data_IF_989372083232
#
_entry.id   IF_989372083232
#
_cell.length_a   1.000
_cell.length_b   1.000
_cell.length_c   1.000
_cell.angle_alpha   90.00
_cell.angle_beta   90.00
_cell.angle_gamma   90.00
#
_symmetry.space_group_name_H-M   'P 1'
#
loop_
_entity.id
_entity.type
_entity.pdbx_description
1 polymer ?
#
# COMPACT_ATOMS: atom_id res chain seq x y z
N UNK A 1 -15.02 -0.29 5.76
CA UNK A 1 -13.84 0.67 5.76
C UNK A 1 -14.03 2.72 5.39
N UNK A 2 -15.52 2.84 5.12
CA UNK A 2 -14.92 4.96 5.07
C UNK A 2 -15.48 5.22 6.92
N UNK A 3 -16.40 4.07 7.20
CA UNK A 3 -16.52 4.49 9.05
C UNK A 3 -14.86 4.05 10.08
N UNK A 4 -14.60 2.71 9.23
CA UNK A 4 -13.42 2.26 9.78
C UNK A 4 -12.08 3.40 9.82
N UNK A 5 -12.01 4.30 8.66
CA UNK A 5 -11.24 5.20 8.41
C UNK A 5 -11.20 6.52 9.38
N UNK A 6 -12.63 6.61 9.44
CA UNK A 6 -13.27 8.17 9.95
C UNK A 6 -13.04 7.59 11.59
N UNK A 7 -13.42 6.42 12.37
CA UNK A 7 -12.64 6.00 13.44
C UNK A 7 -11.57 6.14 14.01
N UNK A 8 -10.39 5.62 12.56
CA UNK A 8 -9.30 5.55 12.85
C UNK A 8 -8.44 7.12 12.61
N UNK A 9 -9.29 8.50 12.09
CA UNK A 9 -9.05 9.36 12.29
C UNK A 9 -9.29 10.37 13.91
N UNK A 10 -10.74 9.74 14.54
CA UNK A 10 -11.15 10.27 15.52
C UNK A 10 -10.26 9.46 16.83
N UNK A 11 -9.31 8.21 16.68
CA UNK A 11 -8.38 7.75 17.63
C UNK A 11 -7.44 8.20 17.29
N UNK A 12 -6.64 9.06 17.12
CA UNK A 12 -5.76 10.39 17.13
C UNK A 12 -4.23 9.92 16.94
N UNK A 13 -3.49 10.42 17.74
CA UNK A 13 -2.31 10.06 18.39
C UNK A 13 -2.19 8.34 19.05
N UNK A 14 -3.34 8.00 19.32
CA UNK A 14 -3.40 6.47 19.90
C UNK A 14 -2.93 5.59 19.26
N UNK A 15 -3.17 5.65 17.94
CA UNK A 15 -2.90 4.88 16.44
C UNK A 15 -1.60 4.85 15.90
N UNK A 16 -1.20 3.88 15.63
CA UNK A 16 0.62 4.13 15.01
C UNK A 16 0.90 4.81 13.65
N UNK A 17 0.32 5.25 13.11
CA UNK A 17 0.83 6.27 11.42
C UNK A 17 0.18 7.73 11.58
N UNK A 18 0.99 8.41 11.20
CA UNK A 18 0.36 9.77 10.31
C UNK A 18 1.96 10.02 9.35
N UNK A 19 2.00 9.85 7.96
CA UNK A 19 3.15 9.97 7.81
C UNK A 19 4.17 11.41 7.70
N UNK A 20 3.62 12.51 8.65
CA UNK A 20 4.37 13.94 8.83
C UNK A 20 4.30 14.49 10.12
N UNK A 21 4.64 13.63 11.10
CA UNK A 21 4.94 13.76 12.40
C UNK A 21 6.43 13.58 12.50
N UNK A 22 6.82 14.86 12.19
CA UNK A 22 8.86 14.97 11.99
C UNK A 22 9.30 16.42 11.34
N UNK A 23 8.18 16.81 10.80
CA UNK A 23 8.35 17.72 9.62
C UNK A 23 7.48 19.27 11.04
N UNK A 24 7.08 19.19 12.00
CA UNK A 24 6.63 19.93 13.15
C UNK A 24 7.33 20.65 13.78
N UNK A 25 8.07 20.22 13.69
CA UNK A 25 9.97 20.95 14.74
C UNK A 25 9.86 21.86 14.22
N UNK A 26 9.58 23.04 12.91
CA UNK A 26 10.06 23.62 12.32
C UNK A 26 8.84 24.78 11.52
N UNK A 27 7.54 23.67 12.03
CA UNK A 27 6.22 24.42 11.22
C UNK A 27 5.12 24.34 11.81
N UNK A 28 4.32 25.54 12.34
CA UNK A 28 2.81 25.66 12.93
C UNK A 28 2.67 24.31 13.18
N UNK A 29 1.52 23.87 13.98
CA UNK A 29 1.05 22.58 14.38
C UNK A 29 -0.09 22.34 13.71
N UNK A 30 -0.45 22.81 12.19
CA UNK A 30 -1.55 22.58 11.17
C UNK A 30 -1.67 21.82 9.87
N UNK A 31 -0.42 21.27 9.58
CA UNK A 31 -0.07 20.21 8.31
C UNK A 31 -0.49 18.93 8.61
N UNK A 32 -0.83 18.22 8.42
CA UNK A 32 -0.96 16.48 8.52
C UNK A 32 -1.65 15.61 7.25
N UNK A 33 -0.89 14.72 6.80
CA UNK A 33 -1.23 13.79 5.88
C UNK A 33 -1.62 12.96 6.48
N UNK A 34 -2.93 12.71 5.55
CA UNK A 34 -4.60 12.58 6.32
C UNK A 34 -4.94 10.93 5.60
N UNK A 35 -3.56 10.39 4.33
CA UNK A 35 -4.01 9.13 4.44
C UNK A 35 -3.93 7.52 5.50
N UNK A 36 -4.68 7.24 5.71
CA UNK A 36 -5.03 6.28 6.30
C UNK A 36 -4.96 4.93 6.22
N UNK A 37 -4.05 3.87 6.84
CA UNK A 37 -4.41 2.75 6.69
C UNK A 37 -4.92 1.84 7.14
N UNK A 38 -6.11 1.33 6.82
CA UNK A 38 -6.99 0.33 7.37
C UNK A 38 -7.66 -1.04 6.64
N UNK A 39 -7.00 -2.00 7.15
CA UNK A 39 -7.44 -3.51 6.73
C UNK A 39 -8.54 -3.73 6.42
N UNK A 40 -8.93 -4.54 5.32
CA UNK A 40 -10.44 -4.49 5.32
C UNK A 40 -10.85 -5.84 6.40
N UNK A 41 -12.27 -5.88 6.97
CA UNK A 41 -12.44 -7.42 7.25
C UNK A 41 -12.22 -8.33 6.28
N UNK A 42 -11.29 -9.58 6.73
CA UNK A 42 -11.38 -10.42 6.11
C UNK A 42 -12.01 -11.83 7.00
N UNK A 43 -13.68 -11.69 5.98
CA UNK A 43 -14.58 -12.40 7.00
C UNK A 43 -15.63 -12.70 5.84
N UNK A 44 -16.31 -13.31 5.42
CA UNK A 44 -17.58 -13.55 4.33
C UNK A 44 -18.46 -12.79 3.78
N UNK A 45 -18.67 -11.80 4.87
CA UNK A 45 -19.71 -10.77 4.47
C UNK A 45 -18.73 -9.58 3.42
N UNK A 46 -17.35 -9.82 3.71
CA UNK A 46 -16.66 -8.53 3.16
C UNK A 46 -15.71 -8.79 2.31
N UNK A 47 -15.91 -10.25 1.68
CA UNK A 47 -14.73 -10.79 0.70
C UNK A 47 -15.49 -11.27 -0.61
N UNK A 48 -15.25 -10.90 -1.52
CA UNK A 48 -15.71 -10.55 -2.87
C UNK A 48 -14.46 -11.20 -3.58
N UNK A 49 -14.05 -12.41 -3.80
CA UNK A 49 -13.53 -13.17 -4.65
C UNK A 49 -13.09 -12.50 -5.49
N UNK A 50 -14.20 -11.86 -6.30
CA UNK A 50 -13.78 -10.96 -7.66
C UNK A 50 -12.82 -9.89 -7.21
N UNK A 51 -12.96 -9.11 -6.36
CA UNK A 51 -11.95 -8.30 -5.74
C UNK A 51 -10.50 -8.98 -5.41
N UNK A 52 -10.47 -9.90 -4.28
CA UNK A 52 -9.51 -10.24 -3.74
C UNK A 52 -8.92 -11.74 -4.19
N UNK A 53 -9.00 -12.13 -5.43
CA UNK A 53 -8.73 -12.99 -6.03
C UNK A 53 -8.88 -12.94 -7.27
N UNK A 54 -9.28 -11.29 -8.12
CA UNK A 54 -8.96 -11.25 -8.93
C UNK A 54 -8.65 -12.04 -10.03
N UNK A 55 -9.22 -12.61 -10.85
CA UNK A 55 -8.36 -13.32 -12.04
C UNK A 55 -7.52 -12.87 -13.16
N UNK A 56 -8.13 -11.31 -13.39
CA UNK A 56 -6.91 -10.52 -14.52
C UNK A 56 -5.84 -10.43 -13.55
N UNK A 57 -5.72 -9.70 -12.70
CA UNK A 57 -5.07 -9.14 -11.62
C UNK A 57 -4.11 -10.66 -11.29
N UNK A 58 -4.85 -11.64 -11.02
CA UNK A 58 -3.77 -13.08 -10.97
C UNK A 58 -3.42 -13.43 -12.47
N UNK A 59 -3.53 -13.50 -13.71
CA UNK A 59 -3.27 -13.46 -14.51
C UNK A 59 -1.94 -12.78 -14.88
N UNK A 60 -2.18 -11.50 -15.08
CA UNK A 60 -1.21 -9.96 -15.47
C UNK A 60 0.18 -10.44 -14.21
N UNK A 61 -0.16 -10.39 -12.87
CA UNK A 61 0.80 -10.87 -12.28
C UNK A 61 1.75 -12.01 -12.35
N UNK A 62 0.82 -13.28 -12.45
CA UNK A 62 1.67 -14.63 -12.60
C UNK A 62 2.77 -14.74 -14.21
N UNK A 63 2.39 -13.50 -15.07
CA UNK A 63 3.30 -13.60 -16.13
C UNK A 63 3.96 -12.38 -16.17
N UNK A 64 4.64 -12.05 -14.89
CA UNK A 64 5.60 -11.02 -14.60
C UNK A 64 6.58 -11.73 -13.67
N UNK A 65 5.54 -12.11 -12.38
CA UNK A 65 6.41 -12.80 -11.43
C UNK A 65 6.20 -14.17 -11.23
N UNK A 66 6.19 -15.24 -12.30
CA UNK A 66 5.90 -16.57 -12.21
C UNK A 66 5.01 -17.09 -12.17
N UNK A 67 4.14 -18.89 -11.95
CA UNK A 67 2.94 -19.12 -11.96
C UNK A 67 2.76 -19.06 -9.98
N UNK A 68 1.61 -18.81 -10.05
CA UNK A 68 1.11 -18.73 -8.43
C UNK A 68 1.77 -17.72 -7.87
N UNK A 69 1.68 -16.14 -7.85
CA UNK A 69 2.38 -15.73 -7.00
C UNK A 69 1.81 -15.60 -5.49
N UNK A 70 2.49 -15.36 -4.60
CA UNK A 70 2.04 -15.38 -3.40
C UNK A 70 0.99 -14.33 -2.62
N UNK A 71 -0.25 -14.22 -2.33
CA UNK A 71 -0.37 -12.30 -1.75
C UNK A 71 -0.42 -13.46 -0.26
N UNK A 72 0.20 -12.13 0.21
CA UNK A 72 1.00 -12.38 1.66
C UNK A 72 0.70 -10.65 2.06
N UNK A 73 0.39 -9.64 1.43
CA UNK A 73 -0.34 -8.81 2.18
C UNK A 73 -1.89 -7.93 1.55
N UNK A 74 -2.70 -7.38 2.15
CA UNK A 74 -4.21 -6.86 2.19
C UNK A 74 -4.34 -6.13 3.05
N UNK A 75 -4.21 -4.90 2.50
CA UNK A 75 -4.60 -3.65 3.15
C UNK A 75 -6.13 -2.94 2.55
N UNK A 76 -5.58 -1.54 2.94
CA UNK A 76 -6.81 -0.32 2.37
C UNK A 76 -6.07 0.74 2.76
N UNK A 77 -5.86 1.48 1.71
CA UNK A 77 -5.76 3.14 2.15
C UNK A 77 -6.71 4.32 2.04
N UNK A 78 -7.15 4.84 2.72
CA UNK A 78 -8.07 6.26 2.58
C UNK A 78 -7.48 7.41 2.61
N UNK A 79 -7.86 8.14 1.99
CA UNK A 79 -7.77 9.68 2.07
C UNK A 79 -9.08 9.77 2.69
N UNK A 80 -8.55 10.90 3.54
CA UNK A 80 -10.11 11.78 4.38
C UNK A 80 -9.94 13.07 3.71
N UNK A 81 -11.25 13.11 4.47
CA UNK A 81 -11.91 15.05 4.16
C UNK A 81 -10.79 15.89 4.48
N UNK A 82 -10.58 16.92 4.03
CA UNK A 82 -10.02 18.45 4.77
C UNK A 82 -10.35 17.92 6.23
N UNK A 83 -9.80 18.75 7.22
CA UNK A 83 -9.92 19.31 8.56
C UNK A 83 -9.52 21.01 8.27
N UNK A 84 -11.49 21.56 9.17
CA UNK A 84 -11.26 22.90 8.53
C UNK A 84 -9.64 23.87 9.76
N UNK A 85 -9.00 24.14 8.95
CA UNK A 85 -8.34 25.25 9.71
C UNK A 85 -6.78 24.38 9.67
N UNK A 86 -6.69 23.24 9.17
CA UNK A 86 -5.22 22.08 8.72
C UNK A 86 -5.00 22.58 6.68
N UNK A 87 -3.77 22.54 6.30
CA UNK A 87 -3.47 22.29 5.50
C UNK A 87 -3.23 20.96 4.79
N UNK A 88 -3.88 20.97 3.86
CA UNK A 88 -3.67 19.69 3.40
C UNK A 88 -2.31 19.21 3.05
N UNK A 89 -1.69 18.06 3.41
CA UNK A 89 0.04 17.88 3.03
C UNK A 89 0.10 16.51 1.94
N UNK A 90 0.66 16.29 0.92
CA UNK A 90 1.15 15.07 0.30
C UNK A 90 1.78 13.96 0.84
N UNK A 91 1.72 13.27 1.09
CA UNK A 91 3.06 12.15 1.63
C UNK A 91 4.33 12.48 0.37
N UNK A 92 5.55 12.71 1.30
CA UNK A 92 6.68 12.37 -0.15
C UNK A 92 6.31 11.60 -0.65
N UNK A 93 7.12 11.91 -1.99
CA UNK A 93 7.44 10.35 -2.79
C UNK A 93 8.35 10.03 -2.33
N UNK A 94 7.54 8.08 -2.23
CA UNK A 94 8.48 7.16 -2.20
C UNK A 94 8.46 5.99 -2.73
N UNK A 95 8.92 4.88 -2.15
CA UNK A 95 8.55 3.34 -3.03
C UNK A 95 8.98 2.54 -1.39
N UNK A 96 7.86 1.29 -2.34
CA UNK A 96 7.39 0.62 -0.88
C UNK A 96 8.42 -0.33 -0.80
N UNK A 97 9.65 -0.65 -1.28
CA UNK A 97 10.82 -1.16 -1.28
C UNK A 97 11.82 -0.71 -0.52
N UNK A 98 11.57 0.04 0.98
CA UNK A 98 13.09 0.47 1.60
C UNK A 98 14.21 -0.10 1.68
N UNK A 99 14.41 -1.16 1.10
CA UNK A 99 15.45 -2.41 1.78
C UNK A 99 16.25 -2.67 0.10
N UNK A 100 17.91 -3.12 0.42
CA UNK A 100 18.05 -4.04 -0.62
C UNK A 100 17.40 -5.03 -1.71
N UNK A 101 16.92 -4.84 -2.46
CA UNK A 101 16.11 -5.63 -3.59
C UNK A 101 16.71 -6.06 -4.73
N UNK A 102 16.02 -7.46 -5.59
CA UNK A 102 16.86 -7.23 -7.33
C UNK A 102 16.29 -6.35 -8.11
N UNK A 103 17.14 -6.00 -9.03
CA UNK A 103 16.25 -5.36 -9.89
C UNK A 103 15.15 -5.88 -10.46
N UNK A 104 15.11 -6.97 -10.30
CA UNK A 104 13.71 -7.30 -11.51
C UNK A 104 12.73 -7.33 -10.76
N UNK A 105 11.46 -7.48 -10.81
CA UNK A 105 9.88 -7.51 -10.74
C UNK A 105 10.00 -8.67 -9.77
N UNK A 106 9.75 -8.36 -8.47
CA UNK A 106 10.01 -9.49 -7.10
C UNK A 106 8.14 -9.08 -6.78
N UNK A 107 7.87 -8.33 -6.42
CA UNK A 107 6.77 -7.91 -5.88
C UNK A 107 5.35 -6.89 -6.85
N UNK A 108 4.17 -7.45 -7.79
CA UNK A 108 3.27 -6.66 -7.57
C UNK A 108 2.76 -5.62 -7.02
N UNK A 109 2.22 -4.79 -6.64
CA UNK A 109 0.91 -3.94 -5.85
C UNK A 109 -0.24 -4.18 -6.62
N UNK A 110 -1.53 -4.69 -6.37
CA UNK A 110 -2.84 -4.79 -7.03
C UNK A 110 -3.71 -3.51 -6.15
N UNK A 111 -3.90 -2.19 -6.89
CA UNK A 111 -4.92 -1.77 -5.91
C UNK A 111 -6.38 -1.24 -6.90
N UNK A 112 -7.52 -1.85 -5.78
CA UNK A 112 -8.39 -1.32 -6.59
C UNK A 112 -9.39 -0.07 -5.73
N UNK A 113 -9.86 0.76 -6.63
CA UNK A 113 -10.52 1.87 -6.21
C UNK A 113 -11.52 1.04 -5.69
N UNK A 114 -11.98 1.90 -4.48
CA UNK A 114 -13.89 1.48 -3.89
C UNK A 114 -14.63 2.76 -4.46
N UNK A 115 -14.11 3.90 -5.43
CA UNK A 115 -14.66 5.20 -5.78
C UNK A 115 -13.70 5.12 -6.95
N UNK A 116 -14.58 6.43 -7.55
CA UNK A 116 -13.54 6.73 -8.71
C UNK A 116 -12.35 7.92 -7.97
N UNK A 117 -11.36 7.89 -8.16
CA UNK A 117 -10.13 8.79 -8.01
C UNK A 117 -9.78 9.68 -8.99
N UNK A 118 -9.56 10.93 -8.65
CA UNK A 118 -9.79 12.11 -9.35
C UNK A 118 -7.95 12.86 -8.52
N UNK A 119 -7.40 13.72 -9.19
CA UNK A 119 -6.35 14.53 -8.67
C UNK A 119 -7.11 15.41 -7.29
N UNK A 120 -8.20 15.93 -7.24
CA UNK A 120 -9.14 16.44 -6.45
C UNK A 120 -8.96 15.46 -5.02
N UNK A 121 -9.63 14.55 -5.47
CA UNK A 121 -9.96 13.41 -4.26
C UNK A 121 -8.89 13.34 -3.64
N UNK A 122 -7.51 13.12 -3.95
CA UNK A 122 -6.54 12.62 -3.43
C UNK A 122 -6.49 11.34 -4.56
N UNK A 123 -5.66 11.29 -5.96
CA UNK A 123 -5.91 10.04 -6.76
C UNK A 123 -3.83 10.00 -6.11
N UNK A 124 -3.42 9.09 -6.22
CA UNK A 124 -2.43 8.66 -6.16
C UNK A 124 -1.22 9.37 -7.29
N UNK A 125 -0.47 9.98 -6.90
CA UNK A 125 0.63 10.36 -7.80
C UNK A 125 1.46 9.33 -7.78
N UNK A 126 2.25 9.15 -9.38
CA UNK A 126 2.81 8.13 -9.78
C UNK A 126 4.24 8.69 -10.87
N UNK A 127 5.26 7.77 -10.78
CA UNK A 127 6.35 8.27 -11.42
C UNK A 127 6.33 7.48 -12.70
N UNK A 128 6.15 7.61 -13.76
CA UNK A 128 5.97 6.11 -14.59
C UNK A 128 7.62 6.14 -15.17
N UNK A 129 8.22 5.04 -15.13
CA UNK A 129 8.98 4.26 -15.03
C UNK A 129 10.62 4.55 -14.35
N UNK A 130 9.84 5.42 -13.10
CA UNK A 130 10.69 5.09 -11.86
C UNK A 130 11.19 3.45 -10.96
N UNK A 131 10.65 2.24 -11.14
CA UNK A 131 10.99 1.58 -10.88
C UNK A 131 12.31 0.91 -11.54
N UNK A 132 12.53 1.27 -12.41
CA UNK A 132 14.11 0.75 -13.24
C UNK A 132 15.23 1.57 -12.48
N UNK A 133 15.20 2.75 -11.61
CA UNK A 133 15.95 3.06 -10.41
C UNK A 133 15.22 3.22 -9.37
N UNK A 134 15.41 1.96 -8.49
CA UNK A 134 14.76 1.88 -7.04
C UNK A 134 15.22 1.40 -6.07
N UNK A 135 17.09 1.00 -5.84
CA UNK A 135 17.45 0.53 -4.63
C UNK A 135 17.49 1.47 -3.98
N UNK A 136 18.52 1.14 -2.35
CA UNK A 136 18.20 2.54 -1.50
C UNK A 136 19.06 3.30 -2.04
N UNK A 137 19.76 3.45 -2.55
CA UNK A 137 20.60 4.41 -3.22
C UNK A 137 20.45 5.77 -3.54
N UNK A 138 18.80 5.61 -3.76
CA UNK A 138 17.61 6.87 -4.43
C UNK A 138 16.97 7.32 -3.57
N UNK A 139 17.29 6.89 -1.96
CA UNK A 139 16.41 6.41 -0.69
C UNK A 139 16.61 7.52 0.14
N UNK A 140 16.30 8.28 1.07
CA UNK A 140 16.48 8.98 2.19
C UNK A 140 16.06 8.16 3.01
N UNK A 141 16.72 8.32 4.78
CA UNK A 141 16.24 7.40 5.43
C UNK A 141 16.54 5.80 5.43
N UNK A 142 16.58 5.68 6.87
CA UNK A 142 17.15 3.76 7.06
C UNK A 142 15.77 3.06 6.64
N UNK A 143 15.67 1.95 6.88
CA UNK A 143 14.71 1.52 6.96
C UNK A 143 13.78 1.11 8.27
N UNK A 144 12.76 1.33 8.61
CA UNK A 144 12.33 1.53 9.87
C UNK A 144 11.74 2.89 10.79
N UNK A 145 12.86 3.51 9.72
CA UNK A 145 12.42 5.11 10.47
C UNK A 145 11.27 5.88 9.31
N UNK A 146 10.98 6.63 10.33
CA UNK A 146 9.77 7.50 9.35
C UNK A 146 10.16 7.91 8.33
N UNK A 147 10.91 8.35 7.74
CA UNK A 147 11.66 8.76 6.74
C UNK A 147 11.71 7.58 5.72
N UNK A 148 11.97 6.43 5.78
CA UNK A 148 12.31 5.12 5.05
C UNK A 148 11.63 4.93 3.71
N UNK A 149 12.21 5.21 2.79
CA UNK A 149 11.78 4.56 1.47
C UNK A 149 11.36 6.04 0.61
N UNK A 150 11.84 7.56 1.31
CA UNK A 150 11.40 8.89 0.68
C UNK A 150 12.59 8.95 -0.56
N UNK A 151 11.95 9.39 -1.36
CA UNK A 151 13.09 9.83 -2.63
C UNK A 151 13.81 10.43 -2.20
N UNK A 152 15.12 10.88 -2.62
CA UNK A 152 16.04 12.21 -1.94
C UNK A 152 15.60 13.41 -3.16
N UNK A 153 15.53 14.01 -2.57
CA UNK A 153 14.78 15.57 -3.36
C UNK A 153 15.99 15.93 -4.23
N UNK A 154 17.13 15.65 -4.78
CA UNK A 154 17.96 15.76 -5.97
C UNK A 154 17.81 14.85 -6.72
N UNK A 155 17.34 13.65 -6.33
CA UNK A 155 17.08 12.77 -7.48
C UNK A 155 15.76 13.00 -7.75
N UNK A 156 14.74 13.25 -7.40
CA UNK A 156 13.48 13.69 -7.64
C UNK A 156 13.13 14.51 -8.65
N UNK A 157 14.07 15.66 -8.25
CA UNK A 157 14.47 17.05 -9.11
C UNK A 157 14.61 16.51 -10.60
N UNK A 158 15.97 15.51 -10.42
CA UNK A 158 16.23 15.34 -11.67
C UNK A 158 15.40 14.44 -12.63
N UNK A 159 14.68 13.35 -12.24
CA UNK A 159 13.65 12.83 -12.60
C UNK A 159 12.64 13.37 -13.40
N UNK A 160 12.04 14.46 -12.35
CA UNK A 160 11.39 15.64 -12.69
C UNK A 160 11.40 16.36 -14.15
N UNK A 161 12.69 16.49 -14.33
CA UNK A 161 13.32 17.52 -15.70
C UNK A 161 12.92 16.61 -16.85
N UNK A 162 13.45 14.72 -16.58
CA UNK A 162 12.89 13.83 -17.83
C UNK A 162 11.74 13.76 -17.91
N UNK A 163 10.87 13.07 -16.35
CA UNK A 163 9.53 12.87 -16.68
C UNK A 163 8.66 12.91 -15.67
N UNK A 164 8.50 14.35 -15.17
CA UNK A 164 7.60 14.72 -14.15
C UNK A 164 6.46 13.27 -13.90
N UNK A 165 5.51 13.84 -12.73
CA UNK A 165 4.70 13.06 -12.63
C UNK A 165 3.19 12.97 -12.87
N UNK A 166 2.97 11.81 -13.11
CA UNK A 166 1.18 11.95 -13.32
C UNK A 166 0.26 11.66 -12.26
N UNK A 167 -0.88 12.31 -12.17
CA UNK A 167 -2.01 11.85 -11.33
C UNK A 167 -3.08 11.30 -12.31
N UNK A 168 -3.33 10.32 -12.39
CA UNK A 168 -4.50 9.61 -13.09
C UNK A 168 -6.03 9.59 -12.35
N UNK A 169 -6.68 9.83 -13.54
CA UNK A 169 -8.15 9.79 -13.00
C UNK A 169 -8.64 8.29 -13.35
N UNK A 170 -8.76 7.47 -12.12
CA UNK A 170 -9.14 5.78 -11.93
C UNK A 170 -10.08 5.65 -11.55
N UNK A 171 -11.37 5.30 -12.79
CA UNK A 171 -12.57 4.80 -12.65
C UNK A 171 -12.73 3.61 -11.53
N UNK A 172 -14.04 3.97 -10.87
CA UNK A 172 -14.34 2.89 -9.59
C UNK A 172 -14.42 1.68 -10.32
N UNK A 173 -13.85 0.68 -9.84
CA UNK A 173 -13.94 -0.84 -10.71
C UNK A 173 -12.67 -0.86 -11.03
N UNK A 174 -11.83 -0.20 -11.66
CA UNK A 174 -10.52 -0.47 -12.19
C UNK A 174 -9.71 -1.25 -11.39
N UNK A 175 -8.75 -1.97 -11.97
CA UNK A 175 -7.32 -2.11 -11.35
C UNK A 175 -6.10 -1.25 -11.65
N UNK A 176 -5.37 -0.94 -10.68
CA UNK A 176 -3.98 -0.89 -11.20
C UNK A 176 -2.87 -1.54 -10.85
N UNK A 177 -2.06 -1.97 -11.33
CA UNK A 177 -1.19 -3.10 -11.30
C UNK A 177 0.14 -2.20 -11.52
N UNK A 178 0.86 -2.16 -10.05
CA UNK A 178 2.25 -0.86 -10.40
C UNK A 178 3.35 -2.30 -9.15
N UNK A 179 4.58 -2.21 -10.05
CA UNK A 179 5.99 -2.24 -9.63
C UNK A 179 6.22 -2.00 -7.99
N UNK A 180 6.33 -2.54 -7.15
CA UNK A 180 6.45 -2.49 -5.61
C UNK A 180 7.74 -1.19 -5.55
N UNK A 181 8.50 -1.28 -6.23
CA UNK A 181 9.87 -0.40 -6.57
C UNK A 181 8.92 0.92 -7.44
N UNK A 182 7.68 1.08 -7.70
CA UNK A 182 7.50 2.36 -8.54
C UNK A 182 7.29 3.52 -7.53
N UNK A 183 8.32 4.33 -7.72
CA UNK A 183 8.04 5.95 -6.98
C UNK A 183 6.53 6.29 -6.80
N UNK A 184 5.78 6.41 -5.88
CA UNK A 184 4.56 7.09 -5.80
C UNK A 184 4.56 8.22 -4.63
N UNK A 185 3.02 9.03 -4.52
CA UNK A 185 2.83 9.45 -3.32
C UNK A 185 1.38 9.60 -3.41
N UNK A 186 0.89 9.43 -1.65
CA UNK A 186 -0.77 9.61 -1.62
C UNK A 186 -0.75 11.23 -1.64
N UNK A 187 -1.56 11.63 -2.30
CA UNK A 187 -2.19 13.46 -2.57
C UNK A 187 -3.32 13.70 -1.45
N UNK A 188 -3.53 15.02 -1.03
CA UNK A 188 -4.55 15.46 -0.64
C UNK A 188 -5.73 15.41 -1.16
N UNK A 189 -6.97 14.61 -0.27
CA UNK A 189 -7.93 15.04 -0.76
C UNK A 189 -8.61 15.62 -0.31
N UNK A 190 -9.18 16.84 -1.15
CA UNK A 190 -9.68 17.90 -1.21
C UNK A 190 -11.38 18.29 -1.37
N UNK A 191 -11.95 16.96 -1.53
CA UNK A 191 -13.32 16.84 -0.97
C UNK A 191 -13.98 16.46 -0.07
N UNK A 192 -15.35 16.42 0.33
CA UNK A 192 -15.73 15.91 1.63
C UNK A 192 -15.92 14.69 1.80
N UNK A 193 -15.44 13.60 0.64
CA UNK A 193 -15.78 12.16 0.86
C UNK A 193 -15.04 11.06 1.37
N UNK A 194 -14.81 10.54 1.81
CA UNK A 194 -13.42 9.75 2.30
C UNK A 194 -13.09 9.02 0.84
N UNK A 195 -12.05 8.73 0.36
CA UNK A 195 -11.41 8.14 -1.02
C UNK A 195 -10.94 6.63 -0.49
N UNK A 196 -11.18 5.72 -0.44
CA UNK A 196 -11.43 4.24 -0.24
C UNK A 196 -10.56 3.58 -1.36
N UNK A 197 -9.37 2.81 -1.05
CA UNK A 197 -8.95 1.84 -2.05
C UNK A 197 -8.29 0.82 -1.65
N UNK A 198 -8.66 -0.48 -1.72
CA UNK A 198 -7.89 -1.74 -1.56
C UNK A 198 -6.21 -1.58 -1.99
N UNK A 199 -5.51 -2.58 -1.05
CA UNK A 199 -3.72 -2.60 -1.65
C UNK A 199 -3.82 -4.25 -1.50
N UNK A 200 -3.33 -4.48 -2.15
CA UNK A 200 -2.74 -6.18 -2.16
C UNK A 200 -1.21 -6.05 -3.08
N UNK A 201 -0.61 -6.93 -2.45
CA UNK A 201 0.58 -7.34 -3.00
C UNK A 201 0.44 -8.60 -3.73
N UNK A 202 1.08 -9.28 -4.79
CA UNK A 202 1.65 -10.28 -4.92
C UNK A 202 3.11 -10.58 -5.05
N UNK A 203 3.51 -11.59 -4.32
CA UNK A 203 4.77 -11.61 -4.37
C UNK A 203 5.06 -12.67 -5.42
N UNK A 204 6.28 -12.70 -6.04
CA UNK A 204 7.46 -13.87 -7.23
C UNK A 204 7.08 -15.19 -6.02
N UNK A 205 7.47 -16.52 -6.28
CA UNK A 205 6.98 -17.68 -5.63
C UNK A 205 8.46 -17.71 -4.59
N UNK A 206 9.39 -17.57 -5.31
CA UNK A 206 11.13 -17.65 -5.04
C UNK A 206 11.13 -16.42 -3.85
N UNK A 207 10.36 -14.95 -4.12
CA UNK A 207 10.90 -14.06 -2.93
C UNK A 207 10.23 -14.54 -1.39
N UNK A 208 11.34 -14.79 -0.77
CA UNK A 208 10.84 -15.22 1.01
C UNK A 208 10.65 -13.92 1.76
N UNK A 209 9.35 -13.39 1.12
CA UNK A 209 8.73 -12.46 2.16
C UNK A 209 7.84 -13.28 3.32
N UNK A 210 7.93 -12.69 4.27
CA UNK A 210 7.37 -13.48 5.46
C UNK A 210 5.92 -13.15 6.20
N UNK A 211 5.36 -12.29 5.26
CA UNK A 211 4.60 -11.30 6.10
C UNK A 211 3.05 -12.62 6.13
N UNK A 212 2.28 -12.26 7.37
CA UNK A 212 1.20 -13.63 6.85
C UNK A 212 0.06 -12.78 7.27
N UNK A 213 -1.12 -13.01 6.57
CA UNK A 213 -2.64 -12.76 6.53
C UNK A 213 -3.75 -13.32 7.46
N UNK A 214 -4.22 -13.12 8.35
CA UNK A 214 -5.40 -13.35 9.36
C UNK A 214 -6.43 -13.46 8.27
N UNK A 215 -7.28 -14.79 8.02
CA UNK A 215 -8.75 -14.86 7.28
C UNK A 215 -9.30 -15.35 8.14
N UNK A 216 -10.65 -15.05 7.87
CA UNK A 216 -11.63 -15.88 8.71
C UNK A 216 -11.18 -17.45 7.89
N UNK A 217 -11.74 -18.74 9.23
CA UNK A 217 -11.34 -19.69 8.92
C UNK A 217 -12.76 -20.49 7.96
N UNK A 218 -13.89 -19.34 7.54
CA UNK A 218 -15.15 -19.59 6.59
C UNK A 218 -14.68 -19.29 5.18
N UNK A 219 -13.77 -18.54 5.13
CA UNK A 219 -12.78 -18.67 3.96
C UNK A 219 -11.43 -19.84 3.42
N UNK A 220 -11.71 -20.13 3.89
CA UNK A 220 -10.87 -21.03 3.69
C UNK A 220 -10.81 -22.13 2.49
N UNK A 221 -12.31 -22.78 2.32
CA UNK A 221 -12.75 -23.14 1.09
C UNK A 221 -12.05 -22.80 0.04
N UNK A 222 -12.47 -20.84 0.04
CA UNK A 222 -12.84 -20.24 -1.36
C UNK A 222 -11.34 -19.76 -1.45
N UNK A 223 -10.11 -19.97 -0.53
CA UNK A 223 -9.26 -19.52 -0.67
C UNK A 223 -8.01 -20.41 -1.08
N UNK A 224 -7.87 -21.57 -0.59
CA UNK A 224 -7.51 -22.90 -1.12
C UNK A 224 -7.66 -23.74 -2.37
N UNK A 225 -9.54 -23.29 -3.08
CA UNK A 225 -9.32 -23.78 -4.08
C UNK A 225 -9.53 -22.72 -5.45
N UNK A 226 -8.88 -21.32 -4.91
CA UNK A 226 -9.19 -20.23 -5.96
C UNK A 226 -7.75 -20.66 -7.29
N UNK A 227 -6.90 -21.76 -7.07
CA UNK A 227 -5.80 -21.57 -7.84
C UNK A 227 -5.05 -20.46 -8.34
N UNK A 228 -5.17 -19.27 -8.46
CA UNK A 228 -4.24 -18.45 -9.47
C UNK A 228 -3.39 -17.67 -8.54
N UNK A 229 -3.45 -17.81 -6.81
CA UNK A 229 -2.58 -17.45 -5.73
C UNK A 229 -2.20 -18.31 -5.14
N UNK A 230 -1.09 -18.26 -4.51
CA UNK A 230 -1.26 -18.66 -3.38
C UNK A 230 -1.17 -18.11 -2.11
N UNK A 231 -1.90 -18.22 -1.39
CA UNK A 231 -2.47 -17.11 -0.17
C UNK A 231 -1.35 -18.12 0.64
N UNK A 232 -0.78 -16.86 1.64
CA UNK A 232 0.21 -16.58 2.52
C UNK A 232 -0.52 -16.23 3.77
N UNK A 233 -1.37 -17.21 4.39
CA UNK A 233 -2.23 -16.45 5.32
C UNK A 233 -2.40 -17.63 6.79
N UNK A 234 -3.11 -17.23 7.40
CA UNK A 234 -3.43 -18.02 8.84
C UNK A 234 -5.10 -18.00 8.78
N UNK A 235 -5.58 -19.06 9.06
CA UNK A 235 -7.16 -18.76 9.30
C UNK A 235 -7.22 -19.02 11.29
N UNK A 236 -8.81 -17.65 11.13
CA UNK A 236 -8.94 -17.80 12.85
C UNK A 236 -10.54 -17.33 12.53
N UNK A 237 -10.87 -17.52 14.13
CA UNK A 237 -12.19 -17.71 14.21
C UNK A 237 -12.51 -16.32 13.72
N UNK A 238 -13.99 -16.24 12.75
CA UNK A 238 -14.86 -14.78 12.60
C UNK A 238 -14.92 -13.73 13.99
N UNK A 239 -14.83 -14.27 14.81
CA UNK A 239 -15.05 -12.86 15.96
C UNK A 239 -13.66 -12.33 16.38
N UNK A 240 -12.46 -13.33 16.11
CA UNK A 240 -11.15 -12.74 16.51
C UNK A 240 -10.79 -11.74 15.21
N UNK A 241 -10.93 -12.24 14.11
CA UNK A 241 -10.87 -11.16 13.01
C UNK A 241 -11.67 -9.83 12.94
N UNK A 242 -13.05 -9.83 13.28
CA UNK A 242 -13.81 -8.37 13.78
C UNK A 242 -13.27 -8.08 14.99
N UNK A 243 -12.81 -8.45 15.48
CA UNK A 243 -11.87 -8.03 16.62
C UNK A 243 -10.61 -7.32 16.90
N UNK A 244 -9.81 -7.72 15.88
CA UNK A 244 -8.19 -7.52 15.63
C UNK A 244 -8.19 -6.73 14.40
N UNK A 245 -9.06 -6.48 13.41
CA UNK A 245 -8.36 -6.14 11.90
C UNK A 245 -7.97 -4.74 11.68
N UNK A 246 -8.63 -4.18 12.62
CA UNK A 246 -8.41 -2.43 13.08
C UNK A 246 -7.23 -2.27 14.32
N UNK A 247 -6.72 -3.08 14.37
CA UNK A 247 -5.84 -3.25 15.46
C UNK A 247 -4.44 -3.55 15.26
N UNK A 248 -4.32 -4.39 13.83
CA UNK A 248 -2.95 -4.91 13.23
C UNK A 248 -1.71 -4.08 12.73
N UNK A 249 -0.69 -4.84 12.33
CA UNK A 249 0.24 -3.30 11.77
C UNK A 249 -0.45 -2.77 10.66
N UNK A 250 0.67 -1.15 10.42
CA UNK A 250 0.37 0.00 9.63
C UNK A 250 1.21 -0.03 9.19
N UNK A 251 1.67 0.80 7.95
CA UNK A 251 2.37 1.53 7.35
C UNK A 251 4.07 0.70 7.70
N UNK A 252 5.20 1.27 8.03
CA UNK A 252 6.42 1.32 8.25
C UNK A 252 6.59 -0.16 9.02
N UNK A 253 5.50 -0.58 9.99
CA UNK A 253 5.30 -1.80 10.80
C UNK A 253 5.28 -3.23 9.76
N UNK A 254 5.09 -2.61 8.08
CA UNK A 254 5.10 -3.96 7.47
C UNK A 254 6.90 -4.35 6.83
N UNK A 255 7.27 -5.42 6.83
CA UNK A 255 8.36 -6.01 6.79
C UNK A 255 8.25 -6.77 5.53
N UNK A 256 8.51 -5.91 4.04
CA UNK A 256 8.30 -6.17 2.57
C UNK A 256 9.77 -6.77 2.56
N UNK A 257 10.60 -7.08 2.83
CA UNK A 257 11.91 -7.78 2.89
C UNK A 257 11.78 -9.25 2.70
N UNK A 258 12.45 -9.88 2.85
CA UNK A 258 12.98 -11.66 2.24
C UNK A 258 13.74 -11.59 3.45
N UNK A 259 13.21 -12.96 4.22
CA UNK A 259 14.13 -13.51 4.65
C UNK A 259 15.10 -14.70 4.24
N UNK A 260 16.51 -15.13 4.91
CA UNK A 260 16.88 -15.52 4.88
C UNK A 260 17.84 -15.95 3.01
N UNK A 261 18.26 -13.78 2.71
CA UNK A 261 18.45 -13.41 1.55
C UNK A 261 19.87 -14.44 1.11
N UNK A 262 19.46 -15.34 0.16
CA UNK A 262 20.79 -15.82 -0.95
C UNK A 262 22.15 -14.38 -0.89
N UNK A 263 22.92 -15.16 -0.82
CA UNK A 263 24.22 -14.41 -0.98
C UNK A 263 24.54 -14.40 -2.14
N UNK A 264 24.02 -13.28 -2.72
CA UNK A 264 23.61 -12.53 -4.02
C UNK A 264 24.17 -11.19 -4.06
N UNK A 265 25.10 -10.39 -4.84
CA UNK A 265 24.61 -9.10 -4.94
C UNK A 265 24.11 -8.81 -6.05
N UNK A 266 22.85 -8.21 -5.93
CA UNK A 266 21.88 -7.52 -6.80
C UNK A 266 22.33 -6.31 -7.70
#
# INVERSE_FOLDING_TARGET
MVEDALFLRSAGDAMPFNYNKGFFDFFPPKIVSKTKHANPPRVTKFFDPTIFLNPLAAHLTSSLLGPRPRLSFLSGNSALPPTPGTEPLSQPVHLDADFEHPECPFALVVNVPLVEMTPENGATEVWLGSHSHSGTHVQEGEHGERASGRIRSDVLAARARERPCSQPVVRKGSIVVRDLRLWHAGKPNFTQRTRVMLAMIHFAPWFRNAMEINFSEELRLLLEGHGGLRIQGRYKPEQEILGTYLKGAYGNAYDFDQREKLDVEF
#
